data_IF_409312331019
#
_entry.id   IF_409312331019
#
_cell.length_a   1.000
_cell.length_b   1.000
_cell.length_c   1.000
_cell.angle_alpha   90.00
_cell.angle_beta   90.00
_cell.angle_gamma   90.00
#
_symmetry.space_group_name_H-M   'P 1'
#
loop_
_entity.id
_entity.type
_entity.pdbx_description
1 polymer ?
#
# COMPACT_ATOMS: atom_id res chain seq x y z
N UNK A 1 -38.17 46.12 -12.51
CA UNK A 1 -37.24 46.09 -10.86
C UNK A 1 -37.35 44.58 -10.70
N UNK A 2 -38.57 43.54 -9.88
CA UNK A 2 -38.62 42.85 -10.04
C UNK A 2 -38.10 41.18 -10.75
N UNK A 3 -37.77 41.47 -12.38
CA UNK A 3 -37.69 40.49 -13.12
C UNK A 3 -36.53 40.70 -13.39
N UNK A 4 -35.67 41.62 -13.24
CA UNK A 4 -34.03 42.10 -13.17
C UNK A 4 -33.43 41.49 -11.96
N UNK A 5 -33.93 41.45 -10.63
CA UNK A 5 -33.64 41.06 -9.44
C UNK A 5 -33.80 39.31 -9.72
N UNK A 6 -34.35 39.35 -10.02
CA UNK A 6 -34.80 37.55 -10.07
C UNK A 6 -33.69 36.84 -11.67
N UNK A 7 -33.56 37.55 -12.01
CA UNK A 7 -32.43 37.11 -13.17
C UNK A 7 -30.99 37.14 -12.71
N UNK A 8 -30.55 37.90 -11.96
CA UNK A 8 -29.06 38.31 -11.15
C UNK A 8 -29.35 37.50 -9.93
N UNK A 9 -30.13 36.90 -9.21
CA UNK A 9 -29.98 35.82 -8.18
C UNK A 9 -29.98 34.92 -8.92
N UNK A 10 -30.56 34.35 -10.22
CA UNK A 10 -30.20 32.66 -10.87
C UNK A 10 -29.16 33.08 -11.56
N UNK A 11 -28.33 34.07 -11.91
CA UNK A 11 -26.78 34.17 -12.57
C UNK A 11 -26.14 33.66 -11.76
N UNK A 12 -25.95 34.53 -10.29
CA UNK A 12 -25.46 34.51 -9.29
C UNK A 12 -25.56 32.90 -8.47
N UNK A 13 -26.62 32.47 -8.83
CA UNK A 13 -26.57 30.65 -8.27
C UNK A 13 -26.04 29.63 -8.77
N UNK A 14 -26.11 30.45 -10.48
CA UNK A 14 -25.70 29.21 -11.49
C UNK A 14 -24.17 29.40 -11.59
N UNK A 15 -23.24 30.61 -11.54
CA UNK A 15 -22.09 31.05 -10.77
C UNK A 15 -21.49 29.79 -10.05
N UNK A 16 -22.51 30.29 -8.93
CA UNK A 16 -22.24 29.41 -7.54
C UNK A 16 -22.29 27.95 -7.41
N UNK A 17 -22.83 27.84 -8.67
CA UNK A 17 -22.96 26.25 -8.97
C UNK A 17 -21.97 26.01 -9.88
N UNK A 18 -21.29 26.53 -10.61
CA UNK A 18 -20.23 26.12 -11.86
C UNK A 18 -19.08 25.99 -10.85
N UNK A 19 -19.11 27.14 -9.95
CA UNK A 19 -17.52 27.13 -9.41
C UNK A 19 -17.57 26.07 -7.93
N UNK A 20 -18.46 25.66 -7.33
CA UNK A 20 -18.47 23.97 -7.04
C UNK A 20 -18.62 23.29 -7.45
N UNK A 21 -18.83 22.70 -8.63
CA UNK A 21 -18.62 21.67 -9.78
C UNK A 21 -17.51 21.61 -10.28
N UNK A 22 -16.62 22.88 -10.24
CA UNK A 22 -15.01 22.92 -10.90
C UNK A 22 -14.47 22.57 -9.27
N UNK A 23 -14.79 23.36 -8.37
CA UNK A 23 -13.80 22.78 -7.27
C UNK A 23 -14.39 21.53 -6.52
N UNK A 24 -15.24 20.59 -7.47
CA UNK A 24 -15.65 19.42 -7.13
C UNK A 24 -14.48 18.35 -8.24
N UNK A 25 -14.43 18.87 -9.34
CA UNK A 25 -13.60 18.21 -10.32
C UNK A 25 -12.04 18.45 -9.65
N UNK A 26 -12.09 18.99 -9.86
CA UNK A 26 -10.04 19.44 -8.85
C UNK A 26 -9.95 18.25 -8.23
N UNK A 27 -10.65 18.79 -7.11
CA UNK A 27 -10.24 17.96 -5.96
C UNK A 27 -10.20 16.69 -6.01
N UNK A 28 -11.11 16.16 -7.25
CA UNK A 28 -11.09 14.46 -7.56
C UNK A 28 -10.40 14.07 -8.64
N UNK A 29 -9.09 14.73 -8.26
CA UNK A 29 -8.07 14.47 -9.64
C UNK A 29 -7.01 13.88 -9.10
N UNK A 30 -7.16 12.87 -9.62
CA UNK A 30 -5.61 11.99 -9.06
C UNK A 30 -4.37 12.42 -9.26
N UNK A 31 -3.44 12.60 -8.28
CA UNK A 31 -2.25 12.81 -7.86
C UNK A 31 -1.40 11.68 -8.38
N UNK A 32 -0.60 11.47 -9.10
CA UNK A 32 -0.02 10.06 -9.41
C UNK A 32 1.34 10.48 -8.97
N UNK A 33 1.99 9.50 -8.66
CA UNK A 33 3.70 9.43 -8.17
C UNK A 33 4.67 8.85 -9.34
N UNK A 34 5.34 9.34 -8.70
CA UNK A 34 6.86 9.04 -10.21
C UNK A 34 7.01 7.46 -10.37
N UNK A 35 6.91 6.91 -11.34
CA UNK A 35 7.36 5.36 -11.51
C UNK A 35 7.98 4.88 -10.67
N UNK A 36 9.22 5.17 -9.64
CA UNK A 36 9.96 4.45 -9.05
C UNK A 36 9.37 4.68 -7.75
N UNK A 37 8.38 5.41 -7.48
CA UNK A 37 7.81 5.22 -5.99
C UNK A 37 7.59 4.72 -5.12
N UNK A 38 8.21 4.04 -3.97
CA UNK A 38 7.94 3.43 -3.01
C UNK A 38 7.41 3.48 -1.79
N UNK A 39 6.39 2.88 -1.88
CA UNK A 39 5.35 3.31 -0.23
C UNK A 39 5.48 3.38 1.61
N UNK A 40 7.09 1.78 1.66
CA UNK A 40 7.34 1.57 2.57
C UNK A 40 8.74 0.89 2.81
N UNK A 41 9.76 0.96 3.54
CA UNK A 41 10.36 -0.09 3.65
C UNK A 41 10.21 -1.62 3.80
N UNK A 42 10.86 -2.52 3.22
CA UNK A 42 10.88 -4.00 3.38
C UNK A 42 10.49 -4.42 4.98
N UNK A 43 11.82 -4.07 5.79
CA UNK A 43 11.35 -4.31 6.86
C UNK A 43 10.02 -3.90 7.47
N UNK A 44 9.64 -2.32 7.61
CA UNK A 44 8.40 -2.23 8.24
C UNK A 44 7.32 -3.61 7.39
N UNK A 45 7.04 -3.60 6.34
CA UNK A 45 6.34 -4.64 5.94
C UNK A 45 6.11 -5.58 6.21
N UNK A 46 7.16 -6.19 5.92
CA UNK A 46 7.66 -7.62 7.19
C UNK A 46 6.78 -7.72 8.56
N UNK A 47 7.45 -6.61 9.14
CA UNK A 47 6.45 -6.47 10.17
C UNK A 47 4.89 -5.83 10.05
N UNK A 48 4.34 -6.56 9.46
CA UNK A 48 2.73 -6.14 9.47
C UNK A 48 2.20 -4.56 8.67
N UNK A 49 3.33 -3.75 8.28
CA UNK A 49 3.03 -2.32 8.05
C UNK A 49 2.44 -1.61 8.96
N UNK A 50 2.94 -1.66 10.23
CA UNK A 50 2.19 -0.75 11.15
C UNK A 50 3.19 0.69 11.51
N UNK A 51 3.97 0.92 10.86
CA UNK A 51 4.31 1.84 10.62
C UNK A 51 5.10 2.77 9.26
N UNK A 52 4.70 3.92 8.75
CA UNK A 52 5.80 4.13 7.42
C UNK A 52 5.92 5.99 7.89
N UNK A 53 7.23 5.81 8.06
CA UNK A 53 7.90 7.38 7.82
C UNK A 53 8.19 7.95 6.53
N UNK A 54 6.88 9.49 6.77
CA UNK A 54 7.21 9.85 5.18
C UNK A 54 7.17 11.36 5.68
N UNK A 55 8.22 12.56 4.86
CA UNK A 55 8.07 13.58 5.62
C UNK A 55 8.37 14.17 6.74
N UNK A 56 8.74 13.73 7.15
CA UNK A 56 9.03 14.04 8.82
C UNK A 56 8.05 13.89 9.56
N UNK A 57 7.38 12.66 9.39
CA UNK A 57 6.38 12.32 10.08
C UNK A 57 6.20 10.59 9.99
N UNK A 58 5.66 10.46 11.08
CA UNK A 58 5.51 8.60 11.30
C UNK A 58 3.85 8.33 11.42
N UNK A 59 3.44 7.68 10.12
CA UNK A 59 2.13 7.30 10.28
C UNK A 59 1.98 6.03 10.86
N UNK A 60 0.96 5.43 11.83
CA UNK A 60 0.88 3.86 11.95
C UNK A 60 -0.19 3.70 12.74
N UNK A 61 -0.14 2.67 12.79
CA UNK A 61 -1.52 1.87 13.45
C UNK A 61 -1.74 1.91 15.18
N UNK A 62 -2.65 2.64 15.57
CA UNK A 62 -2.14 3.37 17.50
C UNK A 62 -3.20 1.49 17.89
N UNK A 63 -1.60 0.71 18.34
CA UNK A 63 -2.68 -0.21 19.10
C UNK A 63 -3.55 0.13 20.27
N UNK A 64 -3.61 1.55 20.78
CA UNK A 64 -3.98 1.69 22.34
C UNK A 64 -5.59 2.03 21.51
N UNK A 65 -5.27 2.16 20.82
CA UNK A 65 -7.12 2.56 19.95
C UNK A 65 -7.30 1.65 19.16
N UNK A 66 -7.20 0.62 19.29
CA UNK A 66 -7.19 -0.81 17.93
C UNK A 66 -6.83 -1.01 16.81
N UNK A 67 -5.51 -0.25 16.64
CA UNK A 67 -4.89 0.12 15.41
C UNK A 67 -5.47 1.13 14.36
N UNK A 68 -6.14 1.98 14.97
CA UNK A 68 -6.45 3.14 14.15
C UNK A 68 -5.05 3.61 13.45
N UNK A 69 -5.83 4.27 12.33
CA UNK A 69 -4.37 5.45 11.81
C UNK A 69 -4.39 6.72 12.24
N UNK A 70 -2.84 6.90 12.77
CA UNK A 70 -2.41 7.76 13.55
C UNK A 70 -1.25 8.80 12.56
N UNK A 71 -1.29 9.72 12.69
CA UNK A 71 0.15 10.41 12.53
C UNK A 71 0.75 10.93 13.93
N UNK A 72 2.25 10.73 13.80
CA UNK A 72 2.75 12.40 14.30
C UNK A 72 4.05 12.34 13.92
N UNK A 73 4.90 13.61 15.07
CA UNK A 73 6.27 13.72 14.36
C UNK A 73 7.40 12.95 14.36
N UNK A 74 8.17 12.90 13.46
CA UNK A 74 9.30 12.33 13.73
C UNK A 74 9.93 11.91 15.10
N UNK A 75 9.99 12.92 15.74
CA UNK A 75 10.44 12.91 17.02
C UNK A 75 9.56 12.09 17.90
N UNK A 76 8.24 11.67 17.80
CA UNK A 76 7.60 10.79 18.24
C UNK A 76 6.12 12.01 19.08
N UNK A 77 6.61 13.00 18.76
CA UNK A 77 5.36 14.41 19.49
C UNK A 77 4.14 14.17 18.52
N UNK A 78 3.25 14.75 19.45
CA UNK A 78 2.30 15.43 18.65
C UNK A 78 1.46 14.08 17.84
N UNK A 79 1.20 13.41 18.27
CA UNK A 79 -0.13 12.10 18.07
C UNK A 79 -1.19 12.66 17.38
N UNK A 80 -1.68 12.34 16.59
CA UNK A 80 -2.82 12.38 16.38
C UNK A 80 -3.69 11.77 15.53
N UNK A 81 -5.33 10.91 15.82
CA UNK A 81 -5.91 10.24 15.14
C UNK A 81 -6.21 10.91 13.40
N UNK A 82 -6.03 9.93 12.60
CA UNK A 82 -6.29 10.74 11.14
C UNK A 82 -7.80 10.25 10.91
N UNK A 83 -8.42 9.23 11.42
CA UNK A 83 -8.72 8.55 10.72
C UNK A 83 -9.85 7.03 11.50
N UNK A 84 -10.58 6.57 11.79
CA UNK A 84 -11.47 5.36 12.56
C UNK A 84 -11.58 4.38 11.99
N UNK A 85 -10.35 4.16 10.78
CA UNK A 85 -10.61 2.74 10.09
C UNK A 85 -9.06 2.04 10.88
N UNK A 86 -9.06 0.66 11.59
CA UNK A 86 -8.13 -0.09 11.92
C UNK A 86 -7.49 -0.65 10.58
N UNK A 87 -6.16 -0.46 11.03
CA UNK A 87 -5.19 -0.42 9.62
C UNK A 87 -3.87 -1.04 9.98
N UNK A 88 -3.20 -1.72 8.83
CA UNK A 88 -2.19 -2.52 8.91
C UNK A 88 -1.30 -2.53 7.25
N UNK A 89 -0.64 -3.06 6.94
CA UNK A 89 0.73 -2.43 5.76
C UNK A 89 0.67 -1.25 5.30
N UNK A 90 0.39 -0.23 6.21
CA UNK A 90 0.77 1.44 5.64
C UNK A 90 1.89 1.68 4.46
N UNK A 91 1.30 2.37 3.69
CA UNK A 91 2.32 2.18 2.36
C UNK A 91 1.89 4.15 2.63
N UNK A 92 2.95 5.17 2.42
CA UNK A 92 2.83 6.85 1.79
C UNK A 92 3.73 6.75 1.27
N UNK A 93 3.57 7.79 0.36
CA UNK A 93 3.57 8.08 -0.90
C UNK A 93 3.23 9.42 -1.46
N UNK A 94 3.47 10.64 -1.84
CA UNK A 94 2.78 11.56 -2.61
C UNK A 94 1.77 12.14 -1.89
N UNK A 95 0.78 12.38 -2.17
CA UNK A 95 -0.55 12.94 -1.72
C UNK A 95 -1.25 11.65 -0.71
N UNK A 96 -0.80 10.50 -0.60
CA UNK A 96 -1.70 9.57 -0.21
C UNK A 96 -1.35 8.34 0.97
N UNK A 97 -2.11 8.75 1.82
CA UNK A 97 -1.81 7.24 2.78
C UNK A 97 -2.36 5.71 2.15
N UNK A 98 -2.18 4.66 1.75
CA UNK A 98 -2.44 3.30 1.41
C UNK A 98 -2.03 2.57 2.47
N UNK A 99 -3.63 1.30 2.77
CA UNK A 99 -3.54 0.63 4.03
C UNK A 99 -4.45 -0.52 3.35
N UNK A 100 -4.05 -1.74 3.94
CA UNK A 100 -5.51 -2.59 4.60
C UNK A 100 -5.92 -1.89 5.82
N UNK A 101 -7.27 -1.75 5.36
CA UNK A 101 -8.42 -1.95 6.28
C UNK A 101 -8.94 -3.18 7.09
N UNK A 102 -8.90 -3.29 7.90
CA UNK A 102 -9.38 -4.40 8.84
C UNK A 102 -9.97 -3.81 9.97
N UNK A 103 -11.31 -3.56 10.02
CA UNK A 103 -12.32 -3.05 11.14
C UNK A 103 -13.47 -4.81 11.40
N UNK A 104 -12.35 -4.88 12.73
CA UNK A 104 -13.56 -5.40 13.61
C UNK A 104 -14.63 -5.89 13.91
N UNK A 105 -15.36 -4.36 13.95
CA UNK A 105 -16.77 -4.27 14.24
C UNK A 105 -17.67 -3.49 13.25
N UNK A 106 -18.45 -4.20 12.95
CA UNK A 106 -19.37 -3.21 11.75
C UNK A 106 -20.25 -1.96 12.64
N UNK A 107 -19.25 -0.82 12.24
CA UNK A 107 -20.02 0.31 12.62
C UNK A 107 -21.63 0.01 11.98
N UNK A 108 -22.56 0.33 12.36
CA UNK A 108 -24.06 0.49 11.89
C UNK A 108 -24.40 1.96 11.52
N UNK A 109 -24.35 2.82 10.68
CA UNK A 109 -24.95 3.82 10.23
C UNK A 109 -26.01 3.83 10.12
N UNK A 110 -26.68 3.16 10.98
CA UNK A 110 -28.76 2.94 10.31
C UNK A 110 -28.31 1.40 10.18
N UNK A 111 -29.94 1.52 9.44
CA UNK A 111 -30.17 -0.07 8.72
C UNK A 111 -29.74 -0.05 7.30
N UNK A 112 -29.83 0.89 6.46
CA UNK A 112 -29.66 1.43 5.37
C UNK A 112 -27.91 1.52 4.88
N UNK A 113 -27.27 1.68 5.83
CA UNK A 113 -25.87 1.86 5.23
C UNK A 113 -24.80 0.86 6.31
N UNK A 114 -23.98 0.38 5.84
CA UNK A 114 -23.27 -0.84 6.24
C UNK A 114 -21.63 0.03 5.88
N UNK A 115 -20.80 -0.01 6.78
CA UNK A 115 -19.55 0.56 5.92
C UNK A 115 -19.01 -0.73 5.62
N UNK A 116 -18.10 -0.55 4.52
CA UNK A 116 -17.13 -1.76 4.07
C UNK A 116 -16.30 -2.10 5.68
N UNK A 117 -15.96 -3.24 5.89
CA UNK A 117 -15.40 -3.80 6.81
C UNK A 117 -13.45 -3.79 6.53
N UNK A 118 -13.55 -4.54 5.21
CA UNK A 118 -11.88 -4.56 5.03
C UNK A 118 -11.70 -4.41 3.85
N UNK A 119 -10.68 -4.27 3.00
CA UNK A 119 -10.07 -3.96 1.62
C UNK A 119 -8.92 -3.24 1.45
N UNK A 120 -8.64 -3.09 0.67
CA UNK A 120 -7.24 -1.64 0.47
C UNK A 120 -7.65 -0.45 0.23
N UNK A 121 -6.92 0.27 0.84
CA UNK A 121 -7.81 2.11 0.75
C UNK A 121 -6.59 2.71 0.41
N UNK A 122 -6.94 3.79 0.37
CA UNK A 122 -6.35 5.20 -0.16
C UNK A 122 -7.49 6.55 0.94
N UNK A 123 -6.71 7.02 1.93
CA UNK A 123 -6.85 8.53 1.96
C UNK A 123 -5.95 9.50 1.49
N UNK A 124 -6.07 11.01 1.70
CA UNK A 124 -5.50 11.77 1.64
C UNK A 124 -4.18 11.84 3.51
N UNK A 125 -3.01 12.55 3.28
CA UNK A 125 -2.47 12.61 4.26
C UNK A 125 -2.98 13.13 5.52
N UNK A 126 -4.25 14.16 5.49
CA UNK A 126 -5.24 14.39 6.83
C UNK A 126 -5.79 13.29 7.02
N UNK A 127 -6.07 12.00 6.81
CA UNK A 127 -6.42 11.16 7.00
C UNK A 127 -8.44 11.12 6.00
N UNK A 128 -7.97 11.91 5.20
CA UNK A 128 -9.92 12.27 4.77
C UNK A 128 -9.76 11.65 3.16
N UNK A 129 -10.89 11.87 2.83
CA UNK A 129 -11.17 11.66 1.06
C UNK A 129 -11.13 9.66 0.49
N UNK A 130 -11.78 8.96 1.90
CA UNK A 130 -11.33 7.85 1.50
C UNK A 130 -12.05 7.35 0.02
N UNK A 131 -11.18 6.00 -0.25
CA UNK A 131 -11.62 5.52 -1.22
C UNK A 131 -10.87 4.38 -1.51
N UNK A 132 -12.28 3.51 -1.31
CA UNK A 132 -11.80 1.59 -1.71
C UNK A 132 -11.18 1.71 -3.17
N UNK A 133 -9.92 0.64 -2.79
CA UNK A 133 -8.85 0.56 -4.59
C UNK A 133 -9.90 -1.38 -4.00
N UNK A 134 -10.21 -1.28 -3.44
CA UNK A 134 -10.42 -3.25 -3.52
C UNK A 134 -11.04 -3.05 -2.19
N UNK A 135 -12.11 -3.92 -2.87
CA UNK A 135 -13.50 -3.66 -1.25
C UNK A 135 -13.51 -5.30 -0.30
N UNK A 136 -12.44 -6.40 -0.84
CA UNK A 136 -12.69 -7.04 0.14
C UNK A 136 -11.06 -7.62 1.30
N UNK A 137 -11.22 -8.69 1.21
CA UNK A 137 -9.95 -9.00 2.15
C UNK A 137 -9.02 -9.16 1.42
N UNK A 138 -7.70 -8.79 2.01
CA UNK A 138 -6.26 -8.31 1.43
C UNK A 138 -5.19 -9.31 2.42
N UNK A 139 -3.80 -9.31 2.08
CA UNK A 139 -2.78 -9.76 3.02
C UNK A 139 -2.32 -8.62 3.06
N UNK A 140 -0.49 -8.35 2.97
CA UNK A 140 0.28 -7.55 2.60
C UNK A 140 0.18 -6.91 1.29
N UNK A 141 -0.10 -5.26 1.28
CA UNK A 141 0.11 -4.33 0.10
C UNK A 141 1.33 -3.91 -0.30
N UNK A 142 1.64 -3.92 -1.55
CA UNK A 142 2.99 -2.57 -0.98
C UNK A 142 2.56 -1.80 -2.32
N UNK A 143 3.45 -0.64 -2.52
CA UNK A 143 3.05 0.62 -3.36
C UNK A 143 4.25 0.39 -4.45
N UNK A 144 3.96 0.45 -5.47
CA UNK A 144 5.50 0.60 -6.78
C UNK A 144 4.81 1.27 -7.96
N UNK A 145 5.30 2.13 -7.75
CA UNK A 145 4.83 3.69 -9.00
C UNK A 145 3.25 4.06 -9.03
N UNK A 146 2.40 3.83 -9.70
CA UNK A 146 1.10 4.31 -9.40
C UNK A 146 0.10 2.72 -9.34
N UNK A 147 0.53 1.83 -8.52
CA UNK A 147 0.22 0.76 -8.63
C UNK A 147 0.48 0.31 -7.03
N UNK A 148 -0.85 -0.53 -6.35
CA UNK A 148 -0.73 -1.09 -5.60
C UNK A 148 -0.51 -2.33 -5.55
N UNK A 149 0.19 -3.63 -5.35
CA UNK A 149 0.25 -5.03 -5.34
C UNK A 149 0.24 -5.60 -4.57
N UNK A 150 -0.70 -6.74 -4.14
CA UNK A 150 -1.53 -7.14 -3.69
C UNK A 150 -1.88 -8.81 -3.03
N UNK A 151 -1.78 -9.42 -2.44
CA UNK A 151 -2.49 -10.75 -1.63
C UNK A 151 -4.07 -10.72 -1.97
N UNK A 152 -4.61 -11.36 -3.17
CA UNK A 152 -6.07 -10.95 -3.28
C UNK A 152 -6.91 -12.23 -2.26
N UNK A 153 -7.54 -12.49 -1.27
CA UNK A 153 -8.76 -12.89 -0.71
C UNK A 153 -9.80 -12.86 -1.77
N UNK A 154 -10.32 -14.36 -1.21
CA UNK A 154 -11.86 -14.36 -1.90
C UNK A 154 -12.45 -15.67 -1.12
N UNK A 155 -13.38 -16.17 -1.18
CA UNK A 155 -14.26 -16.78 -0.36
C UNK A 155 -15.01 -17.80 -1.97
N UNK A 156 -14.59 -17.27 -3.27
CA UNK A 156 -15.30 -17.92 -4.05
C UNK A 156 -14.25 -18.40 -4.95
N UNK A 157 -13.01 -17.78 -5.01
CA UNK A 157 -11.74 -18.03 -5.94
C UNK A 157 -10.31 -18.19 -5.16
N UNK A 158 -9.26 -19.26 -5.61
CA UNK A 158 -8.04 -19.42 -4.84
C UNK A 158 -7.79 -17.73 -4.41
N UNK A 159 -6.35 -18.16 -3.10
CA UNK A 159 -5.69 -16.88 -3.61
C UNK A 159 -4.47 -16.57 -4.51
N UNK A 160 -4.58 -15.53 -4.53
CA UNK A 160 -3.53 -15.11 -6.08
C UNK A 160 -3.13 -13.82 -6.17
N UNK A 161 -2.16 -13.40 -6.62
CA UNK A 161 -1.61 -11.98 -6.79
C UNK A 161 -1.52 -10.92 -7.50
N UNK A 162 -2.54 -9.81 -7.38
CA UNK A 162 -2.70 -8.88 -7.69
C UNK A 162 -2.35 -7.85 -7.67
N UNK A 163 -2.53 -6.51 -8.65
CA UNK A 163 -2.79 -5.17 -8.68
C UNK A 163 -3.97 -4.53 -9.19
N UNK A 164 -3.85 -3.21 -8.10
CA UNK A 164 -4.91 -2.05 -8.40
C UNK A 164 -4.28 -0.91 -8.70
N UNK A 165 -4.37 -0.03 -9.90
CA UNK A 165 -3.87 1.55 -9.74
C UNK A 165 -4.42 2.16 -8.48
N UNK A 166 -4.03 3.56 -8.00
CA UNK A 166 -3.93 4.43 -7.24
C UNK A 166 -5.40 4.87 -7.42
N UNK A 167 -5.96 4.92 -8.20
CA UNK A 167 -7.08 5.52 -8.70
C UNK A 167 -8.48 4.55 -8.36
N UNK A 168 -7.71 3.32 -8.18
CA UNK A 168 -9.13 2.08 -8.04
C UNK A 168 -10.00 2.00 -8.93
N UNK A 169 -9.69 1.69 -10.08
CA UNK A 169 -10.14 1.88 -11.64
C UNK A 169 -9.86 0.38 -11.93
N UNK A 170 -8.67 -0.30 -11.95
CA UNK A 170 -8.39 -1.41 -12.92
C UNK A 170 -7.55 -1.93 -11.27
N UNK A 171 -8.54 -3.35 -11.21
CA UNK A 171 -7.83 -4.42 -10.55
C UNK A 171 -7.50 -5.40 -11.91
N UNK A 172 -6.30 -5.81 -11.45
CA UNK A 172 -5.79 -6.90 -12.43
C UNK A 172 -5.12 -7.74 -11.59
N UNK A 173 -5.64 -9.66 -12.77
CA UNK A 173 -4.40 -10.56 -11.64
C UNK A 173 -3.22 -10.54 -12.11
N UNK A 174 -2.54 -10.91 -11.35
CA UNK A 174 -0.69 -11.31 -12.20
C UNK A 174 -0.58 -12.75 -12.11
N UNK A 175 -1.02 -12.96 -11.03
CA UNK A 175 -0.94 -15.12 -10.55
C UNK A 175 -1.54 -15.47 -9.86
N UNK A 176 -1.87 -17.06 -10.52
CA UNK A 176 -2.35 -18.04 -9.63
C UNK A 176 -2.00 -18.04 -7.92
N UNK A 177 -0.67 -17.64 -7.78
CA UNK A 177 0.47 -18.00 -6.72
C UNK A 177 0.06 -16.75 -5.74
N UNK A 178 0.05 -16.81 -4.67
CA UNK A 178 -0.85 -15.37 -3.71
C UNK A 178 1.16 -14.92 -3.01
N UNK A 179 1.37 -14.24 -3.92
CA UNK A 179 2.96 -13.64 -3.66
C UNK A 179 2.68 -12.47 -2.66
N UNK A 180 3.81 -12.42 -1.49
CA UNK A 180 3.55 -11.15 -0.59
C UNK A 180 4.51 -10.35 -0.91
N UNK A 181 4.03 -9.10 -1.58
CA UNK A 181 4.79 -7.77 -2.12
C UNK A 181 5.61 -6.78 -0.69
N UNK A 182 5.97 -7.36 0.14
CA UNK A 182 6.71 -7.00 1.22
C UNK A 182 8.00 -6.12 0.77
N UNK A 183 8.75 -6.38 -0.39
CA UNK A 183 9.82 -5.34 -0.68
C UNK A 183 10.14 -5.12 -2.14
N UNK A 184 9.88 -4.01 -2.30
CA UNK A 184 10.19 -3.29 -3.68
C UNK A 184 11.26 -2.56 -3.82
N UNK A 185 12.26 -2.59 -5.10
CA UNK A 185 13.30 -0.98 -4.86
C UNK A 185 12.94 -1.19 -6.91
N UNK A 186 13.33 0.12 -7.20
CA UNK A 186 13.46 0.73 -8.43
C UNK A 186 12.40 -0.12 -9.80
N UNK A 187 11.06 -0.60 -8.74
CA UNK A 187 10.10 -0.73 -10.03
C UNK A 187 9.72 -1.84 -9.85
N UNK A 188 10.86 -2.92 -9.50
CA UNK A 188 10.64 -4.42 -8.77
C UNK A 188 10.41 -5.12 -7.57
N UNK A 189 9.18 -5.67 -7.56
CA UNK A 189 8.72 -6.46 -6.15
C UNK A 189 9.87 -7.93 -5.83
N UNK A 190 10.46 -8.32 -5.56
CA UNK A 190 10.86 -9.33 -4.86
C UNK A 190 9.66 -10.48 -3.57
N UNK A 191 10.35 -10.88 -4.01
CA UNK A 191 9.23 -12.45 -2.62
C UNK A 191 9.74 -13.39 -2.46
N UNK A 192 10.07 -14.14 -1.69
CA UNK A 192 10.79 -15.64 -1.59
C UNK A 192 9.05 -16.63 -2.34
N UNK A 193 9.28 -17.66 -3.00
CA UNK A 193 8.28 -18.61 -3.56
C UNK A 193 7.29 -19.07 -2.39
N UNK A 194 6.39 -19.20 -1.99
CA UNK A 194 5.56 -19.40 -1.62
C UNK A 194 5.35 -20.97 -1.58
N UNK A 195 5.28 -21.95 -2.71
CA UNK A 195 4.48 -23.09 -3.04
C UNK A 195 5.74 -24.01 -3.15
N UNK A 196 6.96 -23.07 -3.52
CA UNK A 196 8.23 -24.35 -4.65
C UNK A 196 8.88 -24.40 -3.53
N UNK A 197 10.30 -24.07 -3.22
CA UNK A 197 11.73 -24.59 -3.08
C UNK A 197 12.09 -22.76 -1.98
N UNK A 198 11.10 -22.39 -1.95
CA UNK A 198 11.34 -20.75 -1.48
C UNK A 198 12.60 -20.06 -2.03
N UNK A 199 12.63 -20.20 -3.47
CA UNK A 199 13.37 -19.46 -4.35
C UNK A 199 13.00 -17.96 -4.01
N UNK A 200 14.24 -17.00 -4.34
CA UNK A 200 14.19 -15.68 -4.22
C UNK A 200 13.76 -15.05 -5.92
N UNK A 201 11.94 -14.59 -5.98
CA UNK A 201 11.54 -14.32 -6.81
C UNK A 201 11.90 -12.88 -6.97
N UNK A 202 11.41 -12.35 -8.35
CA UNK A 202 11.56 -10.98 -8.77
C UNK A 202 10.21 -10.54 -9.67
N UNK A 203 9.88 -9.88 -9.03
CA UNK A 203 8.48 -9.30 -10.12
C UNK A 203 9.20 -7.68 -11.02
N UNK A 204 8.91 -7.59 -12.25
CA UNK A 204 8.94 -6.21 -12.82
C UNK A 204 8.00 -5.51 -13.19
N UNK A 205 7.76 -4.57 -12.48
CA UNK A 205 6.25 -4.15 -12.68
C UNK A 205 5.94 -2.98 -14.24
N UNK A 206 7.02 -3.22 -14.71
CA UNK A 206 7.06 -2.64 -16.01
C UNK A 206 6.70 -3.33 -17.14
N UNK A 207 7.20 -4.98 -17.03
CA UNK A 207 7.23 -5.19 -17.87
C UNK A 207 6.37 -7.02 -17.96
N UNK A 208 5.76 -6.93 -16.05
CA UNK A 208 4.67 -7.94 -16.04
C UNK A 208 5.33 -9.26 -16.04
N UNK A 209 6.21 -9.31 -15.49
CA UNK A 209 7.34 -10.86 -15.82
C UNK A 209 8.14 -10.73 -14.46
N UNK A 210 7.40 -12.38 -14.16
CA UNK A 210 8.40 -12.89 -12.82
C UNK A 210 9.16 -13.75 -13.31
N UNK A 211 10.79 -13.51 -12.40
CA UNK A 211 11.79 -14.37 -12.84
C UNK A 211 12.42 -14.95 -11.55
N UNK A 212 12.97 -15.97 -11.66
CA UNK A 212 13.86 -16.78 -10.28
C UNK A 212 15.34 -16.02 -10.35
N UNK A 213 15.30 -14.98 -9.36
CA UNK A 213 16.82 -14.38 -8.74
C UNK A 213 17.61 -15.48 -8.57
N UNK A 214 17.35 -16.14 -7.32
CA UNK A 214 18.32 -17.07 -6.98
C UNK A 214 17.50 -18.20 -6.14
N UNK A 215 18.51 -19.44 -6.54
CA UNK A 215 17.53 -20.51 -6.22
C UNK A 215 18.33 -21.41 -5.00
N UNK A 216 17.39 -20.90 -3.85
CA UNK A 216 17.62 -21.21 -2.15
C UNK A 216 16.65 -21.56 -1.51
N UNK A 217 16.52 -22.11 -0.78
CA UNK A 217 15.42 -22.13 0.47
C UNK A 217 15.44 -20.71 1.48
N UNK A 218 15.16 -19.89 0.88
CA UNK A 218 14.98 -18.53 1.63
C UNK A 218 14.16 -18.12 2.39
N UNK A 219 13.79 -17.77 3.71
CA UNK A 219 12.96 -16.20 3.70
C UNK A 219 13.47 -14.57 3.64
N UNK A 220 12.80 -14.05 2.28
CA UNK A 220 13.14 -12.40 2.22
C UNK A 220 13.07 -11.68 3.31
N UNK A 221 14.43 -11.18 3.27
CA UNK A 221 14.13 -9.84 4.76
C UNK A 221 14.03 -8.67 3.79
N UNK A 222 15.01 -8.44 2.89
CA UNK A 222 15.20 -7.15 1.98
C UNK A 222 15.98 -7.40 0.67
N UNK A 223 15.93 -6.35 -0.09
CA UNK A 223 16.61 -6.40 -1.20
C UNK A 223 17.25 -4.38 -1.40
N UNK A 224 18.41 -3.86 -0.91
CA UNK A 224 18.72 -2.39 -1.04
C UNK A 224 20.61 -2.62 -1.50
N UNK A 225 20.86 -1.41 -2.41
CA UNK A 225 21.88 -1.31 -3.08
C UNK A 225 22.49 -2.45 -3.51
N UNK A 226 21.82 -3.44 -4.38
CA UNK A 226 22.64 -4.76 -5.45
C UNK A 226 22.38 -5.77 -4.65
N UNK A 227 22.02 -5.94 -3.45
CA UNK A 227 22.24 -6.99 -2.33
C UNK A 227 20.58 -7.39 -1.97
N UNK A 228 19.97 -9.02 -1.81
CA UNK A 228 19.78 -9.22 -1.04
C UNK A 228 19.76 -9.64 0.07
N UNK A 229 19.36 -9.61 1.38
CA UNK A 229 19.40 -9.82 2.68
C UNK A 229 18.13 -10.97 3.14
N UNK A 230 18.53 -11.89 3.10
CA UNK A 230 17.47 -12.96 3.47
C UNK A 230 18.09 -13.98 4.39
N UNK A 231 17.15 -14.76 4.70
CA UNK A 231 17.54 -15.94 5.92
C UNK A 231 17.11 -17.52 5.30
N UNK A 232 18.44 -18.48 4.76
CA UNK A 232 18.63 -19.55 4.13
C UNK A 232 18.38 -20.36 5.51
N UNK A 233 17.02 -21.34 5.15
CA UNK A 233 16.65 -21.92 5.53
C UNK A 233 16.98 -23.17 5.49
N UNK A 234 18.21 -23.57 4.75
CA UNK A 234 18.71 -24.63 4.59
C UNK A 234 20.25 -24.25 5.50
N UNK A 235 20.48 -23.41 5.98
CA UNK A 235 21.64 -23.23 6.12
C UNK A 235 21.64 -22.40 7.94
N UNK A 236 20.98 -23.30 8.87
CA UNK A 236 20.68 -23.14 10.00
C UNK A 236 20.09 -21.84 9.91
N UNK A 237 19.44 -21.04 9.53
CA UNK A 237 18.50 -20.12 9.53
C UNK A 237 19.97 -19.01 9.53
N UNK A 238 21.20 -19.35 8.97
CA UNK A 238 21.77 -18.43 9.00
C UNK A 238 21.28 -16.82 8.15
N UNK A 239 21.92 -15.15 8.46
CA UNK A 239 21.57 -14.61 8.06
C UNK A 239 22.47 -13.99 6.28
N UNK A 240 22.44 -14.48 5.19
CA UNK A 240 22.57 -14.61 4.05
C UNK A 240 22.75 -13.44 3.11
N UNK A 241 24.15 -12.58 2.72
CA UNK A 241 24.21 -11.33 2.12
C UNK A 241 24.33 -11.61 0.56
N UNK A 242 23.27 -11.93 -0.55
CA UNK A 242 23.29 -12.16 -1.88
C UNK A 242 23.56 -10.78 -2.54
N UNK A 243 25.12 -10.84 -3.44
CA UNK A 243 24.83 -9.85 -4.63
C UNK A 243 23.94 -10.34 -5.81
N UNK A 244 23.11 -9.30 -6.12
CA UNK A 244 22.28 -9.58 -7.03
C UNK A 244 22.49 -9.64 -8.82
N UNK A 245 23.89 -8.99 -8.53
CA UNK A 245 24.27 -8.85 -10.07
C UNK A 245 25.31 -10.34 -10.50
N UNK A 246 26.43 -10.47 -9.48
CA UNK A 246 26.89 -11.51 -9.53
C UNK A 246 26.77 -13.17 -8.96
N UNK A 247 25.28 -12.53 -8.05
CA UNK A 247 24.78 -13.95 -7.65
C UNK A 247 25.94 -14.75 -6.77
N UNK A 248 26.30 -14.36 -5.89
CA UNK A 248 27.69 -14.62 -5.28
C UNK A 248 27.04 -14.55 -3.88
N UNK A 249 27.03 -15.42 -2.53
CA UNK A 249 26.70 -14.82 -1.32
C UNK A 249 27.69 -15.07 -0.46
N UNK A 250 27.56 -14.38 0.86
CA UNK A 250 28.43 -14.08 1.70
C UNK A 250 27.78 -14.53 3.06
N UNK A 251 28.39 -14.75 4.13
CA UNK A 251 27.64 -14.37 5.73
C UNK A 251 27.50 -13.22 6.00
N UNK A 252 26.25 -12.40 6.06
CA UNK A 252 26.00 -11.14 6.42
C UNK A 252 26.73 -11.14 7.86
N UNK A 253 26.76 -11.74 8.84
CA UNK A 253 27.36 -11.44 10.08
C UNK A 253 28.96 -11.30 9.82
N UNK A 254 29.77 -11.96 9.11
CA UNK A 254 31.42 -11.55 9.18
C UNK A 254 31.71 -10.55 8.17
N UNK A 255 30.46 -9.00 7.59
CA UNK A 255 30.74 -8.11 7.09
C UNK A 255 30.82 -7.18 8.05
N UNK A 256 29.69 -7.13 9.03
CA UNK A 256 29.52 -6.17 9.91
C UNK A 256 30.87 -5.19 11.04
#
# INVERSE_FOLDING_TARGET
MKKAITISVITIIGLLLAVLIFLSIRSSRIVYNNDNAIGNSAGNLNNGGLFCEYNDKIYFANPYDYNKLYVMNSDCTNAMKLNDDSVASINVCGSYIYYVKNNFKQETIGTIFRGQLFGVYRCNLNGESLKALYDSLSGTIALSGNSIYYQHYSDTTPLAFHKVDIAGKKDTKISDTPYSPACVHNGTIYFSDPVGKHNILSYDTKTDKTSVLYDCNSYLADVENGYAYYIDLSKNYSLVRLNTCLLYTSDAADEL
#
